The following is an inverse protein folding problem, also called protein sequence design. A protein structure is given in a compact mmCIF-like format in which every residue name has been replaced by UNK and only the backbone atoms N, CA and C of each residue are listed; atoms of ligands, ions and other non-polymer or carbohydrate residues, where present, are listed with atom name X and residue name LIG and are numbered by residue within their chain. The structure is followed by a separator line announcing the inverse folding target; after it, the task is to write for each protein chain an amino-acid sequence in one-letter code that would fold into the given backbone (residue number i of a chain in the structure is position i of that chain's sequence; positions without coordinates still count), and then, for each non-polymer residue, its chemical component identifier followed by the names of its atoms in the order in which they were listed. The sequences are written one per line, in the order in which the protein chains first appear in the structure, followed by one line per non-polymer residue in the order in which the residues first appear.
data_IF_679258196708
#
_entry.id   IF_679258196708
#
_cell.length_a   1.000
_cell.length_b   1.000
_cell.length_c   1.000
_cell.angle_alpha   90.00
_cell.angle_beta   90.00
_cell.angle_gamma   90.00
#
_symmetry.space_group_name_H-M   'P 1'
#
loop_
_entity.id
_entity.type
_entity.pdbx_description
1 polymer ?
#
# COMPACT_ATOMS: atom_id res chain seq x y z
N UNK A 1 -10.98 28.72 2.21
CA UNK A 1 -10.49 29.33 0.85
C UNK A 1 -10.93 27.67 0.00
N UNK A 2 -10.42 27.85 -1.30
CA UNK A 2 -10.39 26.75 -1.65
C UNK A 2 -8.64 25.96 -1.91
N UNK A 3 -8.91 25.01 -1.60
CA UNK A 3 -7.37 24.06 -1.38
C UNK A 3 -6.56 24.47 -2.70
N UNK A 4 -5.77 25.06 -2.71
CA UNK A 4 -4.72 25.19 -3.76
C UNK A 4 -4.58 23.79 -4.59
N UNK A 5 -4.76 23.43 -6.27
CA UNK A 5 -4.23 22.32 -6.46
C UNK A 5 -3.01 22.49 -6.37
N UNK A 6 -2.52 21.37 -6.21
CA UNK A 6 -0.52 21.27 -6.03
C UNK A 6 -0.28 20.75 -7.39
N UNK A 7 -0.61 20.97 -8.28
CA UNK A 7 -0.41 21.27 -10.04
C UNK A 7 -0.10 22.57 -10.14
N UNK A 8 -1.00 23.73 -9.67
CA UNK A 8 -1.45 24.85 -9.94
C UNK A 8 -0.36 25.50 -8.71
N UNK A 9 -0.06 25.04 -7.87
CA UNK A 9 1.35 25.53 -6.69
C UNK A 9 2.85 25.50 -7.58
N UNK A 10 2.91 24.13 -7.83
CA UNK A 10 3.92 23.83 -8.25
C UNK A 10 4.68 24.35 -9.41
N UNK A 11 3.65 25.06 -10.43
CA UNK A 11 3.38 25.99 -11.82
C UNK A 11 3.54 27.74 -10.99
N UNK A 12 3.25 27.92 -10.03
CA UNK A 12 2.81 29.15 -9.73
C UNK A 12 4.86 29.02 -8.72
N UNK A 13 4.83 28.14 -8.49
CA UNK A 13 7.02 28.20 -7.88
C UNK A 13 7.83 28.15 -8.88
N UNK A 14 7.48 27.88 -10.18
CA UNK A 14 8.49 27.71 -11.03
C UNK A 14 9.25 26.05 -11.24
N UNK A 15 8.30 25.26 -10.31
CA UNK A 15 9.05 24.38 -9.91
C UNK A 15 8.54 23.34 -11.43
N UNK A 16 7.94 23.53 -12.03
CA UNK A 16 7.16 22.83 -13.03
C UNK A 16 6.60 23.94 -14.31
N UNK A 17 6.81 23.33 -15.56
CA UNK A 17 5.53 24.27 -16.99
C UNK A 17 4.48 24.07 -16.76
N UNK A 18 3.88 24.67 -17.19
CA UNK A 18 2.09 24.58 -17.55
C UNK A 18 2.20 23.09 -18.79
N UNK A 19 3.31 23.15 -19.53
CA UNK A 19 3.48 21.98 -20.34
C UNK A 19 3.31 20.57 -19.93
N UNK A 20 4.75 21.10 -18.33
CA UNK A 20 4.59 20.00 -17.76
C UNK A 20 3.40 18.97 -17.05
N UNK A 21 2.96 20.33 -16.39
CA UNK A 21 1.48 19.57 -15.86
C UNK A 21 0.57 19.21 -16.19
N UNK A 22 0.47 19.10 -17.92
CA UNK A 22 -0.80 19.03 -18.92
C UNK A 22 -0.17 17.31 -19.49
N UNK A 23 1.31 17.41 -19.61
CA UNK A 23 2.29 16.08 -19.58
C UNK A 23 1.78 14.70 -18.60
N UNK A 24 2.08 15.65 -17.73
CA UNK A 24 1.99 14.61 -16.13
C UNK A 24 0.25 14.27 -16.25
N UNK A 25 -0.71 15.02 -16.03
CA UNK A 25 -1.82 14.98 -15.95
C UNK A 25 -2.23 14.11 -16.86
N UNK A 26 -1.99 13.47 -18.48
CA UNK A 26 -2.06 13.08 -19.14
C UNK A 26 -1.64 11.62 -18.86
N UNK A 27 -0.45 11.73 -18.00
CA UNK A 27 0.71 9.82 -17.93
C UNK A 27 -0.61 9.66 -16.50
N UNK A 28 -1.03 10.51 -15.88
CA UNK A 28 -1.56 9.99 -14.42
C UNK A 28 -3.05 9.51 -15.18
N UNK A 29 -3.25 9.61 -16.19
CA UNK A 29 -4.83 9.30 -16.78
C UNK A 29 -4.11 7.80 -17.18
N UNK A 30 -3.36 8.03 -17.62
CA UNK A 30 -3.14 6.43 -18.14
C UNK A 30 -2.57 5.38 -17.22
N UNK A 31 -1.70 5.98 -15.79
CA UNK A 31 -1.23 5.34 -15.29
C UNK A 31 -2.08 4.25 -13.81
N UNK A 32 -2.99 5.63 -13.88
CA UNK A 32 -3.75 5.72 -12.33
C UNK A 32 -2.88 6.09 -11.24
N UNK A 33 -1.60 6.65 -11.21
CA UNK A 33 -1.12 7.18 -10.08
C UNK A 33 -0.98 8.04 -9.83
N UNK A 34 -0.60 8.95 -8.67
CA UNK A 34 -0.38 9.85 -7.74
C UNK A 34 0.25 11.11 -8.80
N UNK A 35 -0.15 12.32 -9.42
CA UNK A 35 0.21 13.43 -9.89
C UNK A 35 1.84 13.48 -9.55
N UNK A 36 2.36 13.64 -8.29
CA UNK A 36 3.24 13.45 -7.88
C UNK A 36 4.82 12.50 -8.18
N UNK A 37 4.00 11.30 -8.25
CA UNK A 37 4.80 10.24 -8.49
C UNK A 37 4.88 9.96 -9.86
N UNK A 38 4.05 10.53 -10.59
CA UNK A 38 4.05 10.60 -12.28
C UNK A 38 5.46 11.93 -12.56
N UNK A 39 5.30 12.66 -11.80
CA UNK A 39 6.52 13.74 -12.13
C UNK A 39 8.01 13.87 -11.37
N UNK A 40 7.92 12.54 -10.25
CA UNK A 40 8.85 12.62 -10.37
C UNK A 40 9.57 11.67 -11.23
N UNK A 41 8.99 10.25 -11.66
CA UNK A 41 9.19 9.55 -12.72
C UNK A 41 9.62 10.04 -13.77
N UNK A 42 9.02 11.14 -14.68
CA UNK A 42 9.28 12.13 -15.67
C UNK A 42 10.66 12.69 -15.11
N UNK A 43 10.99 13.16 -13.84
CA UNK A 43 12.32 13.85 -13.59
C UNK A 43 11.61 15.48 -13.73
N UNK A 44 10.40 15.92 -14.08
CA UNK A 44 9.99 17.03 -13.87
C UNK A 44 10.48 17.73 -12.32
N UNK A 45 10.19 16.97 -10.96
CA UNK A 45 10.95 17.50 -9.99
C UNK A 45 11.01 16.51 -8.82
N UNK A 46 12.12 16.59 -8.27
CA UNK A 46 11.91 16.20 -6.81
C UNK A 46 11.35 15.78 -5.81
N UNK A 47 11.62 14.83 -5.15
CA UNK A 47 10.51 14.27 -4.25
C UNK A 47 10.31 15.70 -2.59
N UNK A 48 11.98 16.37 -2.45
CA UNK A 48 11.90 17.20 -1.72
C UNK A 48 10.88 18.38 -2.07
N UNK A 49 11.12 18.80 -3.91
CA UNK A 49 9.92 19.70 -4.14
C UNK A 49 8.39 19.63 -3.81
N UNK A 50 8.19 18.43 -4.25
CA UNK A 50 7.04 17.66 -3.98
C UNK A 50 6.67 17.67 -2.52
N UNK A 51 7.59 16.99 -1.38
CA UNK A 51 6.87 17.47 0.42
C UNK A 51 6.70 18.99 0.21
N UNK A 52 7.51 19.80 -0.17
CA UNK A 52 7.49 20.88 0.33
C UNK A 52 6.24 21.87 -0.31
N UNK A 53 6.01 21.13 -1.22
CA UNK A 53 4.29 21.35 -2.29
C UNK A 53 3.68 20.85 -1.01
N UNK A 54 3.66 19.68 -0.99
CA UNK A 54 2.68 19.27 0.12
C UNK A 54 2.32 19.80 1.46
N UNK A 55 3.61 20.29 1.96
CA UNK A 55 3.32 21.11 3.10
C UNK A 55 2.37 22.27 3.40
N UNK A 56 2.49 23.03 1.83
CA UNK A 56 2.18 23.94 2.01
C UNK A 56 0.39 23.99 1.74
N UNK A 57 0.15 23.07 0.65
CA UNK A 57 -1.21 22.72 0.84
C UNK A 57 -1.81 22.12 1.39
N UNK A 58 -1.11 21.72 2.23
CA UNK A 58 -1.70 20.78 3.52
C UNK A 58 -1.62 21.52 5.12
N UNK A 59 -1.24 22.74 5.08
CA UNK A 59 -0.44 23.33 6.29
C UNK A 59 0.11 22.41 7.58
N UNK A 60 0.65 21.13 6.72
CA UNK A 60 1.49 19.85 7.63
C UNK A 60 2.94 20.92 7.31
N UNK A 61 3.35 20.17 8.43
CA UNK A 61 4.99 20.41 8.78
C UNK A 61 5.38 19.57 8.45
N UNK A 62 6.82 19.80 7.64
CA UNK A 62 8.12 18.92 7.20
C UNK A 62 8.87 18.50 8.28
N UNK A 63 9.08 17.50 7.84
CA UNK A 63 9.79 16.39 9.02
C UNK A 63 11.08 15.94 8.02
N UNK A 64 12.52 16.12 8.19
CA UNK A 64 14.02 15.31 7.84
C UNK A 64 13.68 14.17 8.84
N UNK A 65 14.11 12.74 8.60
CA UNK A 65 14.18 11.32 9.60
C UNK A 65 14.90 11.57 9.00
N UNK A 66 16.47 12.18 8.91
CA UNK A 66 18.10 11.98 8.85
C UNK A 66 18.36 12.31 9.79
N UNK A 67 17.77 13.46 10.33
CA UNK A 67 18.19 14.32 11.54
C UNK A 67 17.65 14.28 12.48
N UNK A 68 16.85 13.14 12.91
CA UNK A 68 15.63 13.35 14.03
C UNK A 68 15.98 11.61 14.59
N UNK A 69 16.37 11.50 15.85
CA UNK A 69 16.34 10.41 16.57
C UNK A 69 14.72 9.80 17.16
N UNK A 70 14.40 8.76 16.68
CA UNK A 70 13.03 8.30 16.96
C UNK A 70 13.11 7.95 18.41
N UNK A 71 11.98 7.55 18.51
CA UNK A 71 11.52 7.24 19.59
C UNK A 71 11.42 5.81 19.70
N UNK A 72 12.04 4.85 20.23
CA UNK A 72 11.33 3.38 20.24
C UNK A 72 10.15 3.58 20.37
N UNK A 73 9.66 3.98 21.46
CA UNK A 73 8.12 3.38 22.04
C UNK A 73 7.36 3.48 20.29
N UNK A 74 7.66 4.60 19.72
CA UNK A 74 6.69 5.03 18.75
C UNK A 74 6.96 4.10 17.39
N UNK A 75 7.88 3.46 16.71
CA UNK A 75 8.50 2.49 16.38
C UNK A 75 7.70 1.28 16.03
N UNK A 76 7.98 0.86 18.02
CA UNK A 76 7.00 -0.73 17.88
C UNK A 76 5.78 -0.47 17.80
N UNK A 77 5.15 0.48 18.00
CA UNK A 77 3.80 0.46 18.12
C UNK A 77 3.33 0.18 16.09
N UNK A 78 3.79 0.69 15.28
CA UNK A 78 3.32 0.13 14.15
C UNK A 78 4.74 -0.93 13.24
N UNK A 79 3.66 -2.16 12.35
CA UNK A 79 4.62 -3.27 12.08
C UNK A 79 5.17 -3.16 10.98
N UNK A 80 6.12 -3.49 10.71
CA UNK A 80 7.12 -2.89 9.50
C UNK A 80 6.78 -2.89 8.02
N UNK A 81 5.92 -4.20 7.90
CA UNK A 81 5.04 -4.38 6.65
C UNK A 81 3.64 -3.69 6.92
N UNK A 82 3.77 -2.80 7.17
CA UNK A 82 2.44 -1.75 7.10
C UNK A 82 3.13 -0.20 7.06
N UNK A 83 4.07 -0.02 7.55
CA UNK A 83 4.68 1.07 7.25
C UNK A 83 5.59 0.73 6.22
N UNK A 84 6.12 -0.16 5.36
CA UNK A 84 5.85 -0.47 4.13
C UNK A 84 5.21 -0.22 2.95
N UNK A 85 4.27 -0.45 3.44
CA UNK A 85 2.58 -0.54 2.46
C UNK A 85 2.35 0.34 2.07
N UNK A 86 2.11 1.45 3.27
CA UNK A 86 1.70 2.99 3.30
C UNK A 86 2.29 3.91 3.01
N UNK A 87 3.84 3.45 3.10
CA UNK A 87 4.86 5.05 3.10
C UNK A 87 5.04 5.90 3.62
N UNK A 88 4.79 5.05 5.24
CA UNK A 88 4.70 6.07 6.58
C UNK A 88 5.83 5.10 7.99
N UNK A 89 6.10 6.40 8.27
CA UNK A 89 7.38 5.78 9.68
C UNK A 89 6.80 6.46 10.88
N UNK A 90 6.37 5.83 11.81
CA UNK A 90 6.49 6.87 13.25
C UNK A 90 7.34 7.08 14.12
N UNK A 91 7.97 8.27 14.58
CA UNK A 91 9.08 8.71 15.25
C UNK A 91 8.95 9.17 16.80
N UNK A 92 7.76 9.48 16.86
CA UNK A 92 7.74 10.16 17.96
C UNK A 92 6.11 10.19 18.84
N UNK A 93 6.51 10.09 20.01
CA UNK A 93 4.92 10.30 20.80
C UNK A 93 5.04 11.25 22.02
N UNK A 94 4.01 12.55 21.28
CA UNK A 94 3.99 13.31 22.43
C UNK A 94 2.79 13.30 23.11
N UNK A 95 2.38 14.40 23.83
CA UNK A 95 1.85 14.15 25.05
C UNK A 95 1.07 16.07 24.69
N UNK A 96 0.07 16.13 24.26
CA UNK A 96 -0.55 17.49 24.41
C UNK A 96 -2.11 17.64 25.17
N UNK A 97 -1.86 18.48 26.05
CA UNK A 97 -3.32 18.53 26.48
C UNK A 97 -3.41 17.61 27.44
N UNK A 98 -2.83 16.32 27.99
CA UNK A 98 -2.95 15.18 28.78
C UNK A 98 -2.88 14.02 27.86
N UNK A 99 -3.39 14.02 26.62
CA UNK A 99 -3.71 13.42 25.69
C UNK A 99 -2.42 12.60 24.80
N UNK A 100 -2.06 11.54 24.53
CA UNK A 100 -0.99 11.14 23.90
C UNK A 100 -1.31 11.22 22.63
N UNK A 101 -0.35 11.56 21.85
CA UNK A 101 -0.51 11.30 20.02
C UNK A 101 0.77 11.00 19.32
N UNK A 102 0.46 9.83 18.13
CA UNK A 102 1.46 9.35 17.53
C UNK A 102 1.97 10.22 16.62
N UNK A 103 2.80 10.31 16.67
CA UNK A 103 3.97 11.55 15.31
C UNK A 103 4.42 10.68 14.46
N UNK A 104 3.57 10.86 13.33
CA UNK A 104 3.99 9.89 11.80
C UNK A 104 4.71 10.87 10.97
N UNK A 105 5.46 10.30 10.13
CA UNK A 105 5.77 10.90 8.65
C UNK A 105 5.56 10.09 7.99
N UNK A 106 4.74 10.89 6.68
CA UNK A 106 4.11 9.93 5.74
C UNK A 106 4.60 10.66 4.45
N UNK A 107 5.19 10.08 3.04
CA UNK A 107 5.19 10.39 2.02
C UNK A 107 4.12 11.04 1.43
N UNK A 108 2.60 10.63 1.58
CA UNK A 108 1.28 10.57 1.32
C UNK A 108 0.73 11.08 2.28
N UNK A 109 0.38 12.24 2.93
CA UNK A 109 -0.55 13.37 3.78
C UNK A 109 -1.76 12.83 3.07
N UNK A 110 -2.27 12.53 2.51
CA UNK A 110 -3.99 12.51 1.55
C UNK A 110 -4.05 10.89 1.77
N UNK A 111 -3.56 9.95 2.35
CA UNK A 111 -3.86 8.10 2.68
C UNK A 111 -4.37 8.53 3.95
N UNK A 112 -5.92 8.87 3.64
CA UNK A 112 -6.85 9.27 4.64
C UNK A 112 -6.96 7.72 5.65
N UNK A 113 -7.23 6.63 4.77
CA UNK A 113 -7.72 5.00 5.67
C UNK A 113 -6.08 4.84 6.34
N UNK A 114 -5.07 4.60 6.28
CA UNK A 114 -3.99 4.98 6.76
C UNK A 114 -3.86 5.35 8.17
N UNK A 115 -4.21 6.54 8.09
CA UNK A 115 -4.31 7.48 9.77
C UNK A 115 -5.19 6.72 10.15
N UNK A 116 -6.24 6.71 9.73
CA UNK A 116 -7.64 5.77 10.42
C UNK A 116 -7.08 4.22 10.60
N UNK A 117 -6.62 3.86 10.01
CA UNK A 117 -6.20 1.85 10.50
C UNK A 117 -5.01 2.34 11.38
N UNK A 118 -4.26 3.39 11.74
CA UNK A 118 -3.51 3.74 12.33
C UNK A 118 -4.11 4.36 13.89
N UNK A 119 -4.94 4.89 14.08
CA UNK A 119 -5.38 5.59 14.82
C UNK A 119 -6.80 4.25 15.48
N UNK A 120 -6.91 3.63 14.99
CA UNK A 120 -7.65 1.94 15.36
C UNK A 120 -6.87 1.41 15.63
N UNK A 121 -6.09 1.06 15.30
CA UNK A 121 -5.09 -0.03 15.71
C UNK A 121 -4.11 0.37 17.08
N UNK A 122 -4.23 1.62 17.11
CA UNK A 122 -2.74 2.36 17.94
C UNK A 122 -3.87 3.24 19.00
N UNK A 123 -4.80 3.02 19.39
CA UNK A 123 -6.11 3.94 20.05
C UNK A 123 -5.38 5.45 20.43
N UNK A 124 -4.61 6.15 19.43
CA UNK A 124 -3.63 7.37 19.74
C UNK A 124 -4.20 8.12 18.68
N UNK A 125 -4.36 9.16 18.56
CA UNK A 125 -4.29 10.12 17.66
C UNK A 125 -3.17 10.67 16.81
N UNK A 126 -3.36 10.43 15.42
CA UNK A 126 -2.36 10.49 14.67
C UNK A 126 -2.12 12.32 14.12
N UNK A 127 -0.61 12.53 14.90
CA UNK A 127 0.09 13.52 14.04
C UNK A 127 0.87 13.09 12.95
N UNK A 128 0.22 13.91 11.12
CA UNK A 128 0.55 13.49 10.16
C UNK A 128 2.17 14.41 9.87
N UNK A 129 3.60 14.58 9.52
CA UNK A 129 4.34 15.29 9.35
C UNK A 129 4.53 14.96 7.80
N UNK A 130 4.53 15.96 6.86
CA UNK A 130 5.76 15.49 5.44
C UNK A 130 7.06 15.08 5.48
N UNK A 131 7.09 13.96 4.34
CA UNK A 131 8.68 13.68 4.70
C UNK A 131 8.76 13.20 3.08
N UNK A 132 10.11 13.31 2.72
CA UNK A 132 10.31 12.88 1.34
C UNK A 132 10.26 11.08 1.09
N UNK A 133 9.36 10.62 0.32
CA UNK A 133 9.38 9.03 0.05
C UNK A 133 10.75 7.51 0.35
N UNK A 134 12.10 8.69 -0.18
CA UNK A 134 13.28 7.92 -0.35
C UNK A 134 13.92 8.13 1.68
N UNK A 135 13.67 9.35 2.06
CA UNK A 135 13.50 9.60 3.32
C UNK A 135 12.89 8.01 4.51
N UNK A 136 11.40 8.11 3.90
CA UNK A 136 10.63 6.97 4.81
C UNK A 136 11.21 5.71 4.54
N UNK A 137 11.51 5.56 3.47
CA UNK A 137 12.19 3.86 3.18
C UNK A 137 13.58 3.53 3.63
N UNK A 138 14.18 4.75 3.69
CA UNK A 138 15.60 4.54 4.39
C UNK A 138 15.36 4.29 6.07
N UNK A 139 14.06 5.06 6.60
CA UNK A 139 14.16 4.68 7.80
C UNK A 139 13.50 3.69 8.49
N UNK A 140 12.91 3.23 7.35
CA UNK A 140 11.76 1.65 7.52
C UNK A 140 13.04 0.45 7.18
N UNK A 141 14.18 1.05 6.41
CA UNK A 141 15.22 -0.10 6.50
C UNK A 141 16.49 -0.41 7.52
N UNK A 142 16.56 1.15 8.18
CA UNK A 142 17.13 0.92 9.30
C UNK A 142 16.97 0.97 10.51
N UNK A 143 15.73 0.86 10.72
CA UNK A 143 15.47 0.95 12.38
C UNK A 143 14.23 -0.58 12.20
N UNK A 144 13.60 -1.18 10.77
CA UNK A 144 13.12 -2.06 11.51
C UNK A 144 13.72 -3.31 10.78
N UNK A 145 14.84 -3.27 9.62
CA UNK A 145 15.36 -3.94 9.29
C UNK A 145 16.86 -3.98 9.45
N UNK A 146 17.42 -3.53 10.60
CA UNK A 146 19.08 -2.99 10.85
C UNK A 146 19.87 -2.90 9.75
N UNK A 147 19.15 -2.79 8.37
CA UNK A 147 20.19 -2.60 7.33
C UNK A 147 20.62 -0.98 7.41
N UNK A 148 22.05 -1.31 7.51
CA UNK A 148 23.08 0.12 7.27
C UNK A 148 22.46 0.70 5.87
N UNK A 149 21.49 1.65 5.83
CA UNK A 149 21.40 2.73 4.29
C UNK A 149 22.82 3.43 4.20
N UNK A 150 23.07 3.10 2.83
CA UNK A 150 24.55 3.97 3.27
C UNK A 150 23.48 5.61 2.80
N UNK A 151 24.05 6.49 3.64
CA UNK A 151 23.73 8.27 3.84
C UNK A 151 23.30 8.65 1.71
N UNK A 152 22.10 8.54 1.54
CA UNK A 152 21.69 9.46 0.51
C UNK A 152 22.55 10.88 0.31
N UNK A 153 22.85 11.45 -0.88
CA UNK A 153 23.21 12.74 -0.95
C UNK A 153 21.94 13.47 -0.41
N UNK A 154 23.03 14.21 0.44
CA UNK A 154 21.85 15.58 1.24
C UNK A 154 21.90 16.68 -0.52
N UNK A 155 20.32 16.99 -0.46
CA UNK A 155 20.32 17.96 -1.59
C UNK A 155 20.27 19.46 -0.96
N UNK A 156 21.94 20.13 -0.86
CA UNK A 156 22.49 20.94 0.42
C UNK A 156 23.84 21.74 -0.10
N UNK A 157 24.64 21.17 -0.93
CA UNK A 157 25.92 21.43 -1.17
C UNK A 157 26.07 21.96 -2.49
N UNK A 158 26.07 23.12 -2.44
CA UNK A 158 26.12 23.56 -4.16
C UNK A 158 26.60 23.07 -5.14
N UNK A 159 26.14 22.91 -6.22
CA UNK A 159 26.94 22.23 -7.40
C UNK A 159 27.50 23.83 -7.84
N UNK A 160 28.56 23.56 -8.55
CA UNK A 160 29.64 24.73 -8.51
C UNK A 160 29.59 23.95 -10.28
N UNK A 161 29.44 24.57 -11.08
CA UNK A 161 29.46 24.13 -12.46
C UNK A 161 30.88 23.51 -12.54
N UNK A 162 30.94 21.65 -13.16
CA UNK A 162 31.74 21.12 -13.61
C UNK A 162 32.33 21.73 -14.62
N UNK A 163 33.58 22.13 -14.42
CA UNK A 163 34.51 22.49 -15.75
C UNK A 163 34.89 21.13 -16.28
N UNK A 164 34.67 20.71 -17.58
CA UNK A 164 35.24 19.44 -18.14
C UNK A 164 36.56 19.17 -18.25
N UNK A 165 36.79 18.45 -17.41
CA UNK A 165 38.38 17.71 -17.53
C UNK A 165 38.22 16.89 -18.50
N UNK A 166 39.10 16.55 -19.23
CA UNK A 166 39.74 15.44 -20.15
C UNK A 166 39.68 14.01 -19.84
N UNK A 167 39.59 13.10 -20.02
CA UNK A 167 39.24 11.62 -19.55
C UNK A 167 41.07 11.82 -19.29
N UNK A 168 41.41 11.17 -18.37
CA UNK A 168 43.32 10.79 -18.19
C UNK A 168 42.91 9.01 -18.41
N UNK A 169 43.63 8.75 -18.86
CA UNK A 169 43.95 7.28 -19.38
C UNK A 169 43.86 6.18 -17.77
N UNK A 170 43.47 4.74 -18.04
CA UNK A 170 43.42 4.07 -16.59
C UNK A 170 44.78 3.35 -16.66
N UNK A 171 45.10 3.35 -15.14
CA UNK A 171 46.23 2.78 -14.71
C UNK A 171 46.24 1.48 -14.69
N UNK A 172 47.52 0.68 -15.37
CA UNK A 172 47.88 -0.26 -15.44
C UNK A 172 47.89 -1.02 -14.18
N UNK A 173 47.03 -2.27 -14.61
CA UNK A 173 46.71 -3.37 -13.73
C UNK A 173 48.15 -4.54 -13.29
N UNK A 174 48.11 -4.38 -11.93
CA UNK A 174 49.33 -4.88 -11.38
C UNK A 174 48.50 -6.45 -10.84
N UNK A 175 49.77 -7.73 -10.76
CA UNK A 175 48.79 -9.25 -10.61
C UNK A 175 48.64 -8.91 -9.06
N UNK A 176 47.61 -8.96 -8.64
CA UNK A 176 46.91 -9.47 -7.60
C UNK A 176 47.71 -11.60 -7.67
N UNK A 177 48.12 -12.02 -6.38
CA UNK A 177 48.42 -13.43 -6.60
C UNK A 177 47.21 -14.39 -5.98
N UNK A 178 46.86 -15.12 -6.61
CA UNK A 178 46.10 -16.14 -6.41
C UNK A 178 46.68 -16.87 -5.25
N UNK A 179 45.81 -16.78 -3.99
CA UNK A 179 46.08 -17.60 -3.07
C UNK A 179 45.06 -19.03 -3.18
N UNK A 180 45.14 -20.10 -3.24
CA UNK A 180 44.67 -21.65 -3.58
C UNK A 180 44.31 -21.70 -2.06
N UNK A 181 43.03 -21.56 -1.49
CA UNK A 181 42.21 -22.43 -0.29
C UNK A 181 41.09 -22.50 -0.97
N UNK A 182 40.93 -24.20 -1.84
CA UNK A 182 39.83 -24.91 -1.91
C UNK A 182 39.49 -25.66 -0.69
N UNK A 183 38.84 -24.91 0.35
CA UNK A 183 38.30 -25.74 1.12
C UNK A 183 36.54 -26.48 0.88
N UNK A 184 36.93 -27.67 0.48
CA UNK A 184 36.03 -28.54 0.22
C UNK A 184 35.04 -28.98 1.34
N UNK A 185 33.52 -29.00 1.15
CA UNK A 185 32.92 -29.57 2.37
C UNK A 185 32.64 -30.86 1.78
N UNK A 186 33.33 -31.43 2.36
CA UNK A 186 32.38 -33.06 2.24
C UNK A 186 30.88 -33.21 3.00
N UNK A 187 30.31 -33.90 2.11
CA UNK A 187 28.74 -34.61 2.35
C UNK A 187 28.89 -34.78 3.68
N UNK A 188 27.36 -34.50 4.35
CA UNK A 188 26.73 -35.10 5.08
C UNK A 188 25.66 -35.66 4.84
N UNK A 189 25.90 -36.83 5.26
CA UNK A 189 24.25 -38.01 4.45
C UNK A 189 23.64 -37.79 5.70
N UNK A 190 22.34 -37.42 4.98
CA UNK A 190 21.25 -37.47 5.99
C UNK A 190 20.51 -39.35 6.11
N UNK A 191 19.63 -39.43 7.01
CA UNK A 191 19.58 -41.33 7.24
C UNK A 191 18.19 -40.93 7.03
N UNK A 192 17.90 -42.64 6.75
CA UNK A 192 17.00 -43.03 5.77
C UNK A 192 16.29 -43.70 6.99
N UNK A 193 14.79 -43.04 7.01
CA UNK A 193 13.38 -43.67 6.85
C UNK A 193 12.72 -42.60 7.47
N UNK A 194 11.57 -42.21 6.34
CA UNK A 194 10.63 -42.47 6.48
C UNK A 194 9.94 -42.36 4.94
N UNK A 195 8.87 -43.36 4.76
CA UNK A 195 8.34 -43.30 3.03
C UNK A 195 7.23 -42.51 3.04
N UNK A 196 7.32 -41.09 3.31
CA UNK A 196 6.20 -40.27 2.92
C UNK A 196 5.77 -40.61 1.46
N UNK A 197 5.00 -40.85 0.93
CA UNK A 197 4.85 -41.63 -0.71
C UNK A 197 3.96 -39.83 -0.78
N UNK A 198 5.00 -39.55 -1.65
CA UNK A 198 4.39 -37.92 -2.41
C UNK A 198 3.75 -38.91 -3.78
N UNK A 199 2.31 -38.36 -3.48
CA UNK A 199 1.72 -38.26 -4.05
C UNK A 199 2.20 -36.82 -5.35
N UNK A 200 1.82 -37.17 -6.28
CA UNK A 200 2.61 -36.51 -7.16
C UNK A 200 1.30 -35.26 -7.78
N UNK A 201 2.08 -33.89 -7.69
CA UNK A 201 0.66 -32.97 -7.65
C UNK A 201 0.03 -32.62 -8.64
N UNK A 202 0.66 -33.41 -9.64
CA UNK A 202 -0.12 -34.02 -11.16
C UNK A 202 -1.53 -34.92 -10.77
N UNK A 203 -1.46 -35.55 -9.95
CA UNK A 203 -2.69 -36.81 -9.55
C UNK A 203 -3.75 -35.90 -8.53
N UNK A 204 -3.51 -34.88 -7.72
CA UNK A 204 -3.78 -34.04 -6.82
C UNK A 204 -5.04 -33.29 -7.89
N UNK A 205 -4.20 -32.56 -9.15
CA UNK A 205 -5.10 -31.65 -10.14
C UNK A 205 -5.84 -32.22 -10.80
N UNK A 206 -5.70 -33.42 -11.81
CA UNK A 206 -6.67 -34.84 -12.26
C UNK A 206 -7.78 -34.68 -11.08
N UNK A 207 -7.65 -35.05 -10.07
CA UNK A 207 -8.63 -36.18 -8.86
C UNK A 207 -10.03 -34.58 -8.74
N UNK A 208 -9.12 -33.54 -8.77
CA UNK A 208 -10.09 -31.73 -8.62
C UNK A 208 -10.63 -31.89 -9.65
N UNK A 209 -10.32 -31.90 -11.20
CA UNK A 209 -10.74 -31.31 -12.31
C UNK A 209 -11.99 -32.85 -12.40
N UNK A 210 -12.14 -33.69 -12.32
CA UNK A 210 -13.09 -34.68 -12.22
C UNK A 210 -14.50 -34.38 -11.14
N UNK A 211 -13.68 -33.89 -9.72
CA UNK A 211 -14.55 -33.80 -9.12
C UNK A 211 -15.59 -32.56 -9.54
N UNK A 212 -14.88 -31.27 -9.91
CA UNK A 212 -15.52 -30.52 -10.47
C UNK A 212 -16.52 -30.40 -12.11
N UNK A 213 -16.37 -31.88 -12.73
CA UNK A 213 -17.01 -32.42 -13.53
C UNK A 213 -18.39 -33.10 -13.20
N UNK A 214 -18.05 -33.40 -12.05
CA UNK A 214 -19.09 -34.37 -12.11
C UNK A 214 -20.09 -33.64 -10.97
N UNK A 215 -19.68 -32.61 -9.94
CA UNK A 215 -20.81 -31.73 -9.63
C UNK A 215 -21.27 -30.62 -11.25
N UNK A 216 -20.91 -30.53 -12.40
CA UNK A 216 -21.03 -29.73 -13.69
C UNK A 216 -22.64 -31.03 -13.76
N UNK A 217 -22.31 -31.97 -13.59
CA UNK A 217 -23.01 -33.52 -14.76
C UNK A 217 -24.28 -33.60 -13.57
N UNK A 218 -24.41 -33.11 -12.47
CA UNK A 218 -25.28 -33.75 -11.51
C UNK A 218 -26.78 -32.54 -11.24
N UNK A 219 -26.50 -32.01 -11.72
CA UNK A 219 -27.93 -30.89 -11.70
C UNK A 219 -28.99 -30.41 -12.36
N UNK A 220 -29.59 -31.39 -13.47
CA UNK A 220 -30.39 -31.09 -14.67
C UNK A 220 -31.93 -31.14 -14.17
N UNK A 221 -32.71 -30.18 -13.71
CA UNK A 221 -34.18 -30.66 -13.77
C UNK A 221 -34.91 -28.95 -14.76
N UNK A 222 -35.28 -28.90 -15.52
CA UNK A 222 -35.50 -28.26 -16.63
C UNK A 222 -36.84 -27.49 -15.79
N UNK A 223 -36.95 -25.77 -16.19
CA UNK A 223 -37.82 -25.26 -17.35
C UNK A 223 -39.05 -25.03 -16.50
N UNK A 224 -39.71 -23.88 -16.65
CA UNK A 224 -39.85 -22.85 -18.28
C UNK A 224 -39.77 -21.80 -18.46
N UNK A 225 -39.87 -21.23 -19.17
CA UNK A 225 -40.27 -19.43 -20.14
C UNK A 225 -41.02 -18.84 -19.59
N UNK A 226 -41.37 -17.23 -19.36
CA UNK A 226 -42.36 -16.53 -20.04
C UNK A 226 -41.57 -15.08 -19.05
N UNK A 227 -41.53 -14.22 -19.77
CA UNK A 227 -42.55 -13.18 -20.84
C UNK A 227 -41.78 -11.75 -20.79
N UNK A 228 -41.70 -11.09 -22.01
CA UNK A 228 -40.70 -9.99 -22.38
C UNK A 228 -42.31 -8.45 -21.99
N UNK A 229 -41.96 -7.87 -21.48
CA UNK A 229 -42.20 -6.53 -21.93
C UNK A 229 -41.52 -5.03 -22.24
N UNK A 230 -41.39 -4.72 -23.45
CA UNK A 230 -41.56 -3.50 -24.00
C UNK A 230 -41.18 -2.19 -23.15
N UNK A 231 -39.95 -1.36 -23.55
CA UNK A 231 -40.01 -0.25 -23.06
C UNK A 231 -41.39 0.85 -23.36
N UNK A 232 -40.78 1.83 -22.89
CA UNK A 232 -41.20 3.51 -23.32
C UNK A 232 -40.32 4.30 -23.30
N UNK A 233 -39.31 5.01 -23.63
CA UNK A 233 -39.33 6.46 -23.85
C UNK A 233 -39.07 7.42 -22.98
N UNK A 234 -37.71 7.87 -23.03
CA UNK A 234 -37.62 9.01 -22.81
C UNK A 234 -36.98 10.10 -21.60
N UNK A 235 -35.92 10.33 -21.74
CA UNK A 235 -35.19 11.29 -20.77
C UNK A 235 -34.06 11.69 -21.00
N UNK A 236 -33.74 13.05 -20.65
CA UNK A 236 -32.66 13.80 -20.98
C UNK A 236 -31.08 13.06 -19.78
N UNK A 237 -32.01 12.68 -19.27
CA UNK A 237 -31.24 11.95 -17.67
C UNK A 237 -29.87 10.84 -17.78
N UNK A 238 -30.61 9.93 -19.32
CA UNK A 238 -30.08 8.50 -19.66
C UNK A 238 -28.74 8.98 -20.61
N UNK A 239 -29.14 10.37 -21.16
CA UNK A 239 -27.69 10.31 -22.33
C UNK A 239 -26.37 11.09 -21.06
N UNK A 240 -26.60 11.28 -20.32
CA UNK A 240 -25.74 11.68 -19.53
C UNK A 240 -25.22 10.69 -18.87
N UNK A 241 -25.97 9.86 -18.06
CA UNK A 241 -25.37 8.09 -18.12
C UNK A 241 -24.00 8.11 -18.75
N UNK A 242 -24.28 8.13 -20.02
CA UNK A 242 -22.90 7.60 -21.22
C UNK A 242 -22.32 9.20 -21.38
N UNK A 243 -22.40 9.92 -20.66
CA UNK A 243 -21.41 10.86 -20.87
C UNK A 243 -20.44 10.84 -20.17
N UNK A 244 -21.26 10.65 -18.88
CA UNK A 244 -20.22 10.51 -17.10
C UNK A 244 -19.65 9.54 -16.74
N UNK A 245 -19.59 8.32 -17.56
CA UNK A 245 -18.78 7.14 -17.40
C UNK A 245 -18.36 6.73 -16.27
N UNK A 246 -19.04 5.94 -15.30
CA UNK A 246 -18.84 5.18 -14.27
C UNK A 246 -18.24 6.19 -13.44
N UNK A 247 -18.07 6.65 -12.24
CA UNK A 247 -17.59 7.09 -11.11
C UNK A 247 -18.11 6.72 -9.55
N UNK A 248 -19.71 6.46 -9.91
CA UNK A 248 -20.52 6.56 -9.13
C UNK A 248 -21.83 5.16 -8.55
N UNK A 249 -21.37 4.31 -8.88
CA UNK A 249 -22.10 2.56 -8.51
C UNK A 249 -21.21 1.46 -8.66
N UNK A 250 -20.95 1.24 -7.31
CA UNK A 250 -19.97 0.34 -6.91
C UNK A 250 -19.57 0.82 -5.39
N UNK A 251 -20.59 0.55 -4.30
CA UNK A 251 -20.78 0.30 -3.16
C UNK A 251 -22.44 -0.16 -2.26
N UNK A 252 -22.95 -1.39 -3.08
CA UNK A 252 -23.96 -2.25 -2.89
C UNK A 252 -23.49 -3.26 -1.70
N UNK A 253 -22.52 -3.99 -2.57
CA UNK A 253 -21.63 -5.30 -1.69
C UNK A 253 -20.97 -4.73 -0.10
N UNK A 254 -20.62 -3.47 0.19
CA UNK A 254 -19.86 -3.43 1.90
C UNK A 254 -20.45 -3.98 2.76
N UNK A 255 -22.18 -4.21 2.99
CA UNK A 255 -23.03 -4.69 3.51
C UNK A 255 -23.02 -6.01 3.68
N UNK A 256 -23.07 -6.79 2.54
CA UNK A 256 -23.24 -8.33 2.37
C UNK A 256 -21.30 -8.72 2.85
N UNK A 257 -20.64 -7.88 2.07
CA UNK A 257 -19.33 -8.11 2.47
C UNK A 257 -19.01 -8.28 4.57
N UNK A 258 -19.53 -7.15 4.80
CA UNK A 258 -19.94 -6.71 6.63
C UNK A 258 -20.38 -8.22 7.07
N UNK A 259 -21.19 -8.62 6.50
CA UNK A 259 -22.27 -9.59 7.68
C UNK A 259 -21.73 -11.02 6.69
N UNK A 260 -20.74 -11.05 5.73
CA UNK A 260 -20.31 -12.38 5.37
C UNK A 260 -19.04 -12.79 6.31
N UNK A 261 -18.40 -11.46 6.76
CA UNK A 261 -17.24 -11.42 7.46
C UNK A 261 -17.42 -11.76 9.15
N UNK A 262 -18.71 -11.26 9.41
CA UNK A 262 -19.26 -11.39 10.65
C UNK A 262 -19.25 -12.58 11.17
N UNK A 263 -20.25 -13.07 10.00
CA UNK A 263 -20.86 -14.97 10.18
C UNK A 263 -19.55 -15.52 10.57
N UNK A 264 -18.27 -15.37 9.16
CA UNK A 264 -17.27 -16.50 9.45
C UNK A 264 -16.78 -16.08 10.49
N UNK A 265 -16.36 -14.73 11.25
CA UNK A 265 -16.17 -14.84 12.84
C UNK A 265 -16.99 -15.65 13.88
N UNK A 266 -17.93 -15.28 13.67
CA UNK A 266 -18.95 -16.03 14.76
C UNK A 266 -18.63 -17.29 14.43
N UNK A 267 -18.54 -18.18 13.41
CA UNK A 267 -18.44 -19.57 13.55
C UNK A 267 -16.92 -19.94 13.22
N UNK A 268 -16.10 -19.30 13.81
CA UNK A 268 -14.82 -19.59 14.14
C UNK A 268 -14.50 -19.18 15.65
N UNK A 269 -15.43 -18.39 16.22
CA UNK A 269 -15.77 -18.16 17.83
C UNK A 269 -16.09 -19.73 18.41
N UNK A 270 -17.57 -19.79 17.67
CA UNK A 270 -18.55 -21.20 17.73
C UNK A 270 -17.37 -22.27 17.80
N UNK A 271 -17.20 -22.02 17.20
CA UNK A 271 -15.54 -23.36 16.51
C UNK A 271 -14.67 -23.06 17.73
N UNK A 272 -14.32 -23.00 18.41
CA UNK A 272 -13.16 -22.54 19.04
C UNK A 272 -13.73 -22.43 20.97
N UNK A 273 -14.75 -22.67 20.97
CA UNK A 273 -15.34 -22.52 22.44
C UNK A 273 -15.66 -21.25 23.07
N UNK A 274 -15.19 -20.40 22.19
CA UNK A 274 -15.44 -18.87 22.73
C UNK A 274 -17.13 -18.28 23.18
N UNK A 275 -17.94 -18.95 22.53
CA UNK A 275 -19.33 -18.46 22.67
C UNK A 275 -20.69 -19.82 22.64
N UNK A 276 -21.11 -19.35 23.59
CA UNK A 276 -21.87 -20.70 24.22
C UNK A 276 -23.00 -20.82 23.23
N UNK A 277 -23.82 -21.89 23.70
CA UNK A 277 -24.65 -21.98 22.52
C UNK A 277 -25.77 -21.47 22.53
N UNK A 278 -25.98 -20.41 23.72
CA UNK A 278 -27.43 -20.01 23.97
C UNK A 278 -27.35 -18.59 23.53
N UNK A 279 -26.20 -17.94 23.70
CA UNK A 279 -25.11 -16.92 22.89
C UNK A 279 -25.42 -16.78 21.18
N UNK A 280 -24.79 -18.23 20.77
CA UNK A 280 -25.17 -18.34 19.44
C UNK A 280 -26.79 -17.95 18.43
N UNK A 281 -27.60 -18.94 19.62
CA UNK A 281 -28.99 -18.80 19.34
C UNK A 281 -29.47 -17.24 19.73
N UNK A 282 -29.57 -16.46 20.15
CA UNK A 282 -30.21 -15.27 20.61
C UNK A 282 -29.98 -14.46 19.42
N UNK A 283 -28.75 -13.89 18.91
CA UNK A 283 -28.66 -13.56 17.68
C UNK A 283 -29.00 -13.80 16.59
N UNK A 284 -29.51 -15.66 16.70
CA UNK A 284 -30.06 -15.95 15.01
C UNK A 284 -31.65 -15.56 14.96
N UNK A 285 -32.04 -15.35 16.79
CA UNK A 285 -34.08 -15.68 16.73
C UNK A 285 -33.76 -13.83 16.49
N UNK A 286 -33.26 -13.54 16.71
CA UNK A 286 -33.16 -11.27 16.79
C UNK A 286 -33.53 -11.29 15.02
N UNK A 287 -33.29 -12.10 13.83
CA UNK A 287 -33.18 -11.75 12.91
C UNK A 287 -34.37 -12.51 12.15
N UNK A 288 -35.57 -13.13 12.68
CA UNK A 288 -36.43 -13.68 12.72
C UNK A 288 -37.22 -12.84 13.25
N UNK A 289 -37.57 -11.99 13.72
CA UNK A 289 -38.80 -11.50 14.18
C UNK A 289 -39.01 -10.01 13.40
N UNK A 290 -38.45 -9.79 12.75
CA UNK A 290 -38.56 -8.42 11.75
C UNK A 290 -39.08 -9.29 10.22
N UNK A 291 -39.94 -9.70 10.16
CA UNK A 291 -40.90 -9.69 8.11
C UNK A 291 -42.33 -9.48 9.27
#
# INVERSE_FOLDING_TARGET
MARKRIGELLVERGAITPAQLEAGLTAQRQTRQRLGVTLIGQGAITEATLAQALSEALEMPQVDLAAITPDWAAVHLLRARFCEQHDLFPFALESVGGRRQLVVAMADPLNLTAIEEIEFTSGLKVSGRVTALSAVRGAILRYYHKVPVAAAPRPGAGAAPARLARPAPPPARAPVPVEDDEEVIVGEELPAAEKTQRTSLADLIREREEQAKRRRSGGASAAPAADKPKAPAGGVLDDLDYLFGQAAREEPDRLEELERRFWALMRIMARKGLLSNEEFRRELDDEAGEG
#
